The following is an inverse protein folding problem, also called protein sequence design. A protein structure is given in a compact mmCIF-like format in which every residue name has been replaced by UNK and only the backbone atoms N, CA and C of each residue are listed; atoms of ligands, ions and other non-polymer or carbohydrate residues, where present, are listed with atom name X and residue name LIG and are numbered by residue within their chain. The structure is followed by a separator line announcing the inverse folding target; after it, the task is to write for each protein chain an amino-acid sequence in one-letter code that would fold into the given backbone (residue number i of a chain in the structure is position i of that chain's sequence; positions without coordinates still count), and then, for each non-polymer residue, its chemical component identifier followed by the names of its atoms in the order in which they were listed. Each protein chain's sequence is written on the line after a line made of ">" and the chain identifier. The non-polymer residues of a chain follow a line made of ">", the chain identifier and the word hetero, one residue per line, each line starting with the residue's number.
data_IF_871674756403
#
_entry.id   IF_871674756403
#
_cell.length_a   1.000
_cell.length_b   1.000
_cell.length_c   1.000
_cell.angle_alpha   90.00
_cell.angle_beta   90.00
_cell.angle_gamma   90.00
#
_symmetry.space_group_name_H-M   'P 1'
#
loop_
_entity.id
_entity.type
_entity.pdbx_description
1 polymer ?
#
# COMPACT_ATOMS: atom_id res chain seq x y z
N UNK A 1 17.84 13.58 -9.70
CA UNK A 1 16.72 13.42 -8.78
C UNK A 1 15.47 13.69 -10.03
N UNK A 2 15.45 12.00 -9.90
CA UNK A 2 13.95 12.33 -10.94
C UNK A 2 13.01 12.04 -10.30
N UNK A 3 12.03 12.53 -10.88
CA UNK A 3 10.32 13.12 -10.42
C UNK A 3 9.93 12.18 -10.50
N UNK A 4 9.63 11.31 -9.17
CA UNK A 4 8.67 10.01 -9.29
C UNK A 4 7.73 10.68 -9.17
N UNK A 5 7.33 10.31 -10.19
CA UNK A 5 5.56 10.89 -10.73
C UNK A 5 4.77 10.20 -9.72
N UNK A 6 3.84 10.68 -9.19
CA UNK A 6 2.86 10.09 -7.82
C UNK A 6 2.11 9.37 -8.75
N UNK A 7 2.25 8.22 -9.05
CA UNK A 7 1.84 7.25 -10.00
C UNK A 7 0.17 7.08 -9.45
N UNK A 8 -0.48 8.06 -10.37
CA UNK A 8 -2.02 7.61 -10.88
C UNK A 8 -2.35 5.99 -10.65
N UNK A 9 -3.51 5.54 -9.97
CA UNK A 9 -3.87 4.63 -10.04
C UNK A 9 -3.98 3.76 -11.17
N UNK A 10 -3.30 2.74 -11.28
CA UNK A 10 -3.46 1.91 -12.77
C UNK A 10 -5.27 1.99 -13.40
N UNK A 11 -5.62 3.04 -13.66
CA UNK A 11 -7.09 2.84 -14.24
C UNK A 11 -6.90 1.29 -14.77
N UNK A 12 -7.61 0.47 -14.36
CA UNK A 12 -8.08 -0.43 -15.32
C UNK A 12 -9.28 -1.00 -16.19
N UNK A 13 -8.79 -0.30 -17.17
CA UNK A 13 -9.84 0.02 -18.36
C UNK A 13 -11.07 -0.89 -18.25
N UNK A 14 -12.26 -0.59 -18.24
CA UNK A 14 -13.33 -1.41 -18.37
C UNK A 14 -13.63 -1.77 -19.82
N UNK A 15 -12.28 -2.38 -20.36
CA UNK A 15 -12.62 -2.40 -22.27
C UNK A 15 -12.48 -4.20 -21.86
N UNK A 16 -13.67 -4.89 -22.14
CA UNK A 16 -13.53 -6.27 -22.69
C UNK A 16 -12.85 -7.34 -22.73
N UNK A 17 -12.24 -7.32 -21.77
CA UNK A 17 -11.11 -8.67 -21.38
C UNK A 17 -10.68 -8.14 -20.09
N UNK A 18 -11.13 -9.61 -19.12
CA UNK A 18 -10.99 -9.55 -17.54
C UNK A 18 -9.47 -9.65 -17.66
N UNK A 19 -8.78 -9.06 -17.41
CA UNK A 19 -6.80 -9.67 -17.31
C UNK A 19 -7.27 -11.11 -16.14
N UNK A 20 -5.92 -12.05 -16.72
CA UNK A 20 -6.19 -13.08 -16.15
C UNK A 20 -5.15 -12.67 -14.65
N UNK A 21 -5.37 -13.43 -13.29
CA UNK A 21 -4.33 -12.47 -12.13
C UNK A 21 -2.90 -12.81 -12.59
N UNK A 22 -2.49 -13.85 -13.65
CA UNK A 22 -0.66 -14.21 -13.83
C UNK A 22 -0.80 -12.28 -14.61
N UNK A 23 -2.03 -11.84 -15.93
CA UNK A 23 -1.14 -10.90 -16.51
C UNK A 23 -1.22 -9.74 -15.71
N UNK A 24 -1.83 -9.85 -14.45
CA UNK A 24 -2.21 -8.73 -13.79
C UNK A 24 -1.13 -8.29 -12.52
N UNK A 25 -0.47 -9.41 -12.32
CA UNK A 25 0.57 -9.88 -11.29
C UNK A 25 1.81 -9.41 -12.64
N UNK A 26 1.97 -9.11 -13.78
CA UNK A 26 3.05 -8.64 -14.78
C UNK A 26 3.03 -7.32 -14.98
N UNK A 27 1.39 -7.20 -15.36
CA UNK A 27 1.74 -5.40 -15.31
C UNK A 27 1.51 -4.90 -13.93
N UNK A 28 1.65 -5.02 -13.26
CA UNK A 28 1.91 -4.27 -11.75
C UNK A 28 3.50 -4.73 -11.32
N UNK A 29 3.88 -5.77 -11.80
CA UNK A 29 5.85 -5.42 -11.98
C UNK A 29 6.16 -4.86 -13.03
N UNK A 30 6.00 -4.65 -13.95
CA UNK A 30 6.42 -3.77 -14.98
C UNK A 30 5.88 -2.51 -14.55
N UNK A 31 5.15 -1.56 -14.02
CA UNK A 31 4.63 -0.44 -13.61
C UNK A 31 5.64 -0.15 -12.53
N UNK A 32 5.57 -1.33 -11.41
CA UNK A 32 5.51 -1.27 -10.01
C UNK A 32 7.76 -1.32 -10.28
N UNK A 33 8.51 -1.50 -11.45
CA UNK A 33 9.72 -2.15 -11.55
C UNK A 33 10.59 -0.75 -10.80
N UNK A 34 11.28 -1.31 -10.28
CA UNK A 34 12.21 -0.50 -9.49
C UNK A 34 13.76 -0.33 -10.14
N UNK A 35 14.89 0.57 -9.99
CA UNK A 35 15.74 0.56 -10.43
C UNK A 35 16.91 -0.04 -9.29
N UNK A 36 17.67 -1.53 -10.16
CA UNK A 36 18.71 -2.52 -9.03
C UNK A 36 19.42 -1.39 -8.25
N UNK A 37 20.05 -0.51 -8.75
CA UNK A 37 20.84 0.34 -7.64
C UNK A 37 19.84 0.99 -6.51
N UNK A 38 18.78 1.07 -7.06
CA UNK A 38 18.03 1.64 -5.76
C UNK A 38 17.45 0.19 -4.56
N UNK A 39 17.40 -0.38 -5.53
CA UNK A 39 16.92 -1.88 -4.77
C UNK A 39 18.05 -2.78 -4.31
N UNK A 40 19.46 -2.47 -3.94
CA UNK A 40 20.74 -2.74 -3.61
C UNK A 40 20.79 -2.07 -2.82
N UNK A 41 20.69 -0.68 -2.80
CA UNK A 41 21.15 0.21 -1.54
C UNK A 41 20.12 -0.29 -0.71
N UNK A 42 18.67 -0.14 -0.43
CA UNK A 42 18.27 -0.33 0.15
C UNK A 42 18.40 -1.62 0.72
N UNK A 43 18.37 -2.86 0.42
CA UNK A 43 18.91 -3.88 0.47
C UNK A 43 19.70 -3.73 1.84
N UNK A 44 20.96 -2.96 1.35
CA UNK A 44 22.12 -2.25 2.83
C UNK A 44 21.71 -1.79 3.47
N UNK A 45 20.68 -0.66 3.16
CA UNK A 45 20.20 -0.07 4.22
C UNK A 45 19.67 -0.60 5.71
N UNK A 46 18.57 -2.12 4.51
CA UNK A 46 18.04 -2.62 5.94
C UNK A 46 18.67 -3.73 6.48
N UNK A 47 19.67 -3.95 5.97
CA UNK A 47 20.49 -5.36 6.80
C UNK A 47 20.63 -5.67 8.00
N UNK A 48 21.04 -4.52 8.77
CA UNK A 48 21.38 -4.38 9.97
C UNK A 48 20.28 -3.99 10.89
N UNK A 49 18.85 -3.34 10.27
CA UNK A 49 18.28 -3.38 11.04
C UNK A 49 17.17 -4.62 11.65
N UNK A 50 16.97 -4.44 12.99
CA UNK A 50 15.53 -5.64 13.37
C UNK A 50 13.96 -5.06 12.73
N UNK A 51 13.47 -5.90 13.39
CA UNK A 51 12.21 -5.65 12.45
C UNK A 51 11.45 -4.38 13.15
N UNK A 52 11.84 -3.75 14.21
CA UNK A 52 11.32 -2.70 15.15
C UNK A 52 11.20 -1.41 14.32
N UNK A 53 13.03 -1.40 14.48
CA UNK A 53 13.87 -0.24 13.56
C UNK A 53 13.23 -0.37 11.93
N UNK A 54 13.47 -1.05 11.40
CA UNK A 54 12.68 -1.44 9.70
C UNK A 54 11.07 -1.12 9.83
N UNK A 55 10.23 -1.34 10.80
CA UNK A 55 9.11 -0.85 10.82
C UNK A 55 9.27 0.86 10.80
N UNK A 56 9.73 1.22 12.11
CA UNK A 56 9.98 2.83 12.19
C UNK A 56 10.43 3.50 10.64
N UNK A 57 11.41 3.12 10.41
CA UNK A 57 12.15 3.28 9.14
C UNK A 57 11.45 3.49 7.83
N UNK A 58 10.55 2.47 7.94
CA UNK A 58 9.55 2.37 6.44
C UNK A 58 8.53 3.65 6.93
N UNK A 59 7.66 3.56 8.25
CA UNK A 59 6.61 4.50 8.55
C UNK A 59 7.24 5.63 8.36
N UNK A 60 8.46 5.87 8.72
CA UNK A 60 8.89 7.50 8.47
C UNK A 60 9.58 7.64 6.87
N UNK A 61 9.68 6.70 6.29
CA UNK A 61 9.82 7.31 4.89
C UNK A 61 8.83 7.37 3.96
N UNK A 62 8.05 6.62 4.75
CA UNK A 62 6.04 7.04 4.38
C UNK A 62 5.74 8.03 4.55
N UNK A 63 5.93 8.73 5.47
CA UNK A 63 5.29 9.63 6.28
C UNK A 63 5.79 11.02 5.35
N UNK A 64 7.33 10.79 4.97
CA UNK A 64 8.04 11.78 4.04
C UNK A 64 7.22 12.33 2.77
N UNK A 65 6.30 11.10 2.08
CA UNK A 65 5.22 11.59 1.19
C UNK A 65 4.46 12.17 1.29
N UNK A 66 3.95 12.67 2.64
CA UNK A 66 2.63 13.83 3.61
C UNK A 66 3.55 14.94 3.23
N UNK A 67 5.01 15.04 2.85
CA UNK A 67 5.12 16.37 2.53
C UNK A 67 5.37 17.51 3.76
N UNK A 68 5.29 17.07 4.79
CA UNK A 68 5.16 17.50 6.16
C UNK A 68 3.53 17.90 7.03
N UNK A 69 2.65 17.71 5.91
CA UNK A 69 1.55 18.10 6.04
C UNK A 69 0.91 17.26 6.67
N UNK A 70 0.03 17.43 8.00
CA UNK A 70 -0.67 17.03 9.56
C UNK A 70 -1.37 15.80 8.32
N UNK A 71 -2.24 15.81 7.20
CA UNK A 71 -3.09 15.31 6.77
C UNK A 71 -2.76 15.90 4.90
N UNK A 72 -3.15 14.56 4.07
CA UNK A 72 -3.17 14.21 2.98
C UNK A 72 -4.06 13.72 2.27
N UNK A 73 -4.87 14.40 1.44
CA UNK A 73 -5.82 13.60 0.89
C UNK A 73 -5.89 13.15 -0.66
N UNK A 74 -5.52 11.90 -1.09
CA UNK A 74 -5.43 11.26 -2.41
C UNK A 74 -5.82 11.33 -3.13
N UNK A 75 -7.98 11.22 -2.74
CA UNK A 75 -8.64 11.16 -3.84
C UNK A 75 -9.81 11.97 -3.08
N UNK A 76 -10.65 11.81 -3.94
CA UNK A 76 -12.55 12.01 -3.12
C UNK A 76 -13.13 11.19 -1.89
N UNK A 77 -12.57 10.72 -2.14
CA UNK A 77 -12.83 9.57 -1.09
C UNK A 77 -12.23 9.32 0.25
N UNK A 78 -10.69 8.93 0.52
CA UNK A 78 -9.60 8.83 0.92
C UNK A 78 -8.92 10.25 1.34
N UNK A 79 -8.26 10.19 2.34
CA UNK A 79 -7.54 11.46 3.43
C UNK A 79 -6.40 10.38 3.89
N UNK A 80 -5.40 10.20 3.78
CA UNK A 80 -4.32 10.08 5.21
C UNK A 80 -4.25 10.91 6.11
N UNK A 81 -4.67 9.96 7.30
CA UNK A 81 -4.08 10.75 8.82
C UNK A 81 -2.94 10.83 9.22
N UNK A 82 -2.43 9.43 9.27
CA UNK A 82 -1.11 9.47 10.24
C UNK A 82 -0.45 8.06 9.14
N UNK A 83 0.88 8.30 9.42
CA UNK A 83 1.78 6.86 8.95
C UNK A 83 2.61 6.54 10.08
N UNK A 84 2.88 5.29 11.05
CA UNK A 84 3.11 5.49 11.99
C UNK A 84 3.55 3.35 12.14
N UNK A 85 5.16 3.36 13.09
CA UNK A 85 5.00 1.96 13.11
C UNK A 85 4.40 0.99 14.37
N UNK A 86 3.45 0.06 14.37
CA UNK A 86 3.44 -0.38 15.82
C UNK A 86 3.97 -1.82 15.25
N UNK A 87 5.16 -2.01 16.49
CA UNK A 87 5.59 -3.77 16.42
C UNK A 87 6.21 -3.78 15.09
N UNK A 88 5.42 -4.88 14.50
CA UNK A 88 6.34 -5.66 12.83
C UNK A 88 5.74 -4.28 11.53
N UNK A 89 5.10 -3.83 12.13
CA UNK A 89 3.67 -2.87 11.24
C UNK A 89 3.97 -1.80 10.86
N UNK A 90 4.14 -1.08 9.45
CA UNK A 90 3.85 0.15 9.40
C UNK A 90 2.04 0.51 8.70
N UNK A 91 1.67 1.24 9.88
CA UNK A 91 0.25 1.25 9.76
C UNK A 91 -0.12 2.95 9.65
N UNK A 92 -1.29 2.94 8.42
CA UNK A 92 -1.56 4.02 7.57
C UNK A 92 -3.03 4.17 8.20
N UNK A 93 -3.35 4.91 8.73
CA UNK A 93 -4.47 5.69 9.01
C UNK A 93 -5.13 6.84 8.25
N UNK A 94 -6.45 6.36 7.78
CA UNK A 94 -6.94 7.27 6.52
C UNK A 94 -8.69 7.20 6.68
N UNK A 95 -8.98 8.76 6.94
CA UNK A 95 -10.42 8.83 6.77
C UNK A 95 -11.11 8.92 5.65
N UNK A 96 -12.22 8.63 5.73
CA UNK A 96 -12.82 8.48 4.53
C UNK A 96 -14.40 9.40 4.81
N UNK A 97 -14.31 9.89 3.11
CA UNK A 97 -15.58 11.25 2.89
C UNK A 97 -16.86 11.30 3.07
N UNK A 98 -17.57 11.56 3.13
CA UNK A 98 -18.79 11.90 3.23
C UNK A 98 -19.70 10.79 2.48
N UNK A 99 -18.82 11.38 0.78
CA UNK A 99 -18.98 10.78 -0.50
C UNK A 99 -18.61 9.77 -0.20
N UNK A 100 -18.02 8.53 0.18
CA UNK A 100 -17.84 7.48 0.65
C UNK A 100 -19.34 6.66 1.49
N UNK A 101 -19.11 7.45 2.37
CA UNK A 101 -20.72 6.98 3.09
C UNK A 101 -21.57 7.16 2.68
N UNK A 102 -21.75 7.82 1.43
CA UNK A 102 -22.99 7.89 1.01
C UNK A 102 -23.61 6.78 0.06
N UNK A 103 -22.34 6.31 -0.45
CA UNK A 103 -22.58 5.08 -1.28
C UNK A 103 -23.04 3.82 -1.02
N UNK A 104 -24.15 3.30 -1.76
CA UNK A 104 -24.67 2.05 -1.32
C UNK A 104 -23.43 0.84 -0.40
N UNK A 105 -24.40 0.30 0.35
CA UNK A 105 -23.54 -0.85 1.02
C UNK A 105 -22.87 -1.97 -0.08
N UNK A 106 -23.06 -2.06 -1.36
CA UNK A 106 -23.03 -3.24 -2.14
C UNK A 106 -21.40 -2.21 -3.00
N UNK A 107 -21.89 -1.54 -3.22
CA UNK A 107 -20.65 -0.08 -3.76
C UNK A 107 -19.15 -0.27 -2.71
N UNK A 108 -19.45 0.05 -1.85
CA UNK A 108 -18.64 0.21 -1.02
C UNK A 108 -17.62 -0.84 -0.49
N UNK A 109 -18.55 -2.57 -1.09
CA UNK A 109 -18.09 -3.79 -1.07
C UNK A 109 -17.42 -3.72 -1.95
N UNK A 110 -17.99 -3.37 -3.56
CA UNK A 110 -16.94 -3.55 -4.70
C UNK A 110 -15.50 -2.38 -4.74
N UNK A 111 -15.68 -1.45 -4.29
CA UNK A 111 -14.74 -0.54 -4.15
C UNK A 111 -13.37 -0.99 -2.96
N UNK A 112 -14.16 -1.56 -1.67
CA UNK A 112 -13.21 -2.68 -1.06
C UNK A 112 -12.36 -3.86 -1.30
N UNK A 113 -13.16 -4.47 -2.22
CA UNK A 113 -12.78 -5.21 -2.55
C UNK A 113 -11.23 -4.86 -3.77
N UNK A 114 -11.77 -3.86 -4.49
CA UNK A 114 -10.68 -2.91 -5.54
C UNK A 114 -9.43 -2.88 -5.20
N UNK A 115 -9.83 -1.89 -3.82
CA UNK A 115 -8.57 -1.40 -3.11
C UNK A 115 -7.58 -2.86 -2.17
N UNK A 116 -8.58 -3.43 -1.99
CA UNK A 116 -7.89 -5.28 -1.48
C UNK A 116 -6.80 -5.29 -2.36
N UNK A 117 -7.22 -5.72 -3.30
CA UNK A 117 -6.66 -6.18 -4.95
C UNK A 117 -5.82 -5.55 -5.38
N UNK A 118 -5.78 -3.96 -5.49
CA UNK A 118 -4.72 -2.97 -5.35
C UNK A 118 -3.72 -2.84 -4.45
N UNK A 119 -3.66 -3.13 -3.41
CA UNK A 119 -2.89 -2.96 -2.10
C UNK A 119 -2.04 -4.50 -2.60
N UNK A 120 -2.47 -5.14 -2.62
CA UNK A 120 -1.60 -6.74 -2.38
C UNK A 120 -1.08 -6.28 -3.49
N UNK A 121 -1.46 -6.35 -4.68
CA UNK A 121 -0.61 -6.24 -5.98
C UNK A 121 0.25 -5.22 -6.23
N UNK A 122 -0.17 -3.48 -6.00
CA UNK A 122 0.84 -3.16 -5.29
C UNK A 122 2.19 -3.73 -4.74
N UNK A 123 1.67 -3.61 -3.42
CA UNK A 123 2.85 -3.74 -2.83
C UNK A 123 3.75 -5.15 -2.77
N UNK A 124 2.99 -6.10 -3.20
CA UNK A 124 3.84 -7.46 -3.83
C UNK A 124 4.27 -7.36 -4.79
N UNK A 125 4.45 -6.72 -5.63
CA UNK A 125 4.98 -6.08 -6.79
C UNK A 125 6.41 -5.09 -6.77
N UNK A 126 6.08 -4.45 -5.36
CA UNK A 126 7.42 -4.08 -5.14
C UNK A 126 8.52 -4.50 -4.44
N UNK A 127 10.11 -4.66 -5.12
CA UNK A 127 11.25 -5.44 -4.18
C UNK A 127 11.60 -4.78 -3.34
N UNK A 128 11.35 -3.40 -3.00
CA UNK A 128 11.78 -3.26 -1.73
C UNK A 128 10.99 -4.05 -0.32
N UNK A 129 9.81 -3.63 -0.89
CA UNK A 129 8.59 -4.15 -0.22
C UNK A 129 8.97 -5.38 0.29
N UNK A 130 9.10 -6.58 -0.86
CA UNK A 130 9.35 -7.89 -0.62
C UNK A 130 10.61 -8.13 0.19
N UNK A 131 11.61 -7.42 0.02
CA UNK A 131 12.99 -7.37 1.02
C UNK A 131 12.23 -7.06 2.59
N UNK A 132 12.11 -5.93 2.95
CA UNK A 132 11.21 -5.95 3.79
C UNK A 132 10.20 -6.74 4.45
N UNK A 133 9.25 -7.50 4.04
CA UNK A 133 8.36 -8.23 3.91
C UNK A 133 9.21 -9.62 4.53
N UNK A 134 10.49 -9.93 3.58
CA UNK A 134 11.15 -11.03 3.85
C UNK A 134 11.92 -11.42 5.43
N UNK A 135 12.01 -9.78 6.07
CA UNK A 135 12.14 -9.34 7.61
C UNK A 135 11.18 -9.93 8.45
N UNK A 136 10.05 -9.74 8.18
CA UNK A 136 8.75 -9.82 8.83
C UNK A 136 7.99 -8.18 9.07
N UNK A 137 8.53 -7.55 7.75
CA UNK A 137 7.47 -6.04 7.88
C UNK A 137 6.06 -6.76 7.64
N UNK A 138 4.97 -5.73 8.10
CA UNK A 138 3.61 -6.17 7.70
C UNK A 138 3.13 -4.75 7.72
N UNK A 139 1.49 -4.38 6.24
CA UNK A 139 1.73 -3.10 6.26
C UNK A 139 0.08 -3.65 7.00
N UNK A 140 -0.40 -2.37 7.77
CA UNK A 140 -2.11 -2.21 7.90
C UNK A 140 -2.44 -0.99 7.94
N UNK A 141 -3.86 -0.81 7.01
CA UNK A 141 -4.49 0.23 6.42
C UNK A 141 -5.62 -0.10 6.87
N UNK A 142 -5.86 1.12 7.98
CA UNK A 142 -7.28 1.73 8.61
C UNK A 142 -7.85 2.34 7.73
N UNK A 143 -9.11 2.57 7.84
CA UNK A 143 -9.85 3.02 7.25
C UNK A 143 -11.36 3.70 8.27
N UNK A 144 -11.40 4.91 8.37
CA UNK A 144 -12.36 5.16 9.34
C UNK A 144 -13.49 5.98 8.70
N UNK A 145 -14.73 5.49 9.10
CA UNK A 145 -15.90 6.06 8.88
C UNK A 145 -15.59 7.76 9.41
N UNK A 146 -15.29 7.52 10.91
CA UNK A 146 -14.89 9.21 11.97
C UNK A 146 -13.87 8.58 12.36
N UNK A 147 -12.59 9.60 11.87
CA UNK A 147 -11.32 9.08 12.23
C UNK A 147 -11.29 9.92 13.84
N UNK A 148 -10.31 9.98 14.69
CA UNK A 148 -9.88 8.22 14.90
C UNK A 148 -10.79 7.28 15.81
N UNK A 149 -12.21 7.52 16.15
CA UNK A 149 -12.78 6.68 16.96
C UNK A 149 -13.67 5.82 16.06
N UNK A 150 -13.79 5.57 14.97
CA UNK A 150 -14.63 4.27 14.68
C UNK A 150 -13.95 3.86 12.51
N UNK A 151 -13.21 2.81 12.71
CA UNK A 151 -12.74 1.94 11.64
C UNK A 151 -13.78 1.32 11.05
N UNK A 152 -13.77 1.75 9.97
CA UNK A 152 -15.19 1.07 8.61
C UNK A 152 -14.35 -0.23 8.46
N UNK A 153 -13.37 -0.53 7.85
CA UNK A 153 -12.37 -1.10 7.43
C UNK A 153 -11.06 -1.46 7.76
N UNK A 154 -9.97 -2.47 7.28
CA UNK A 154 -8.89 -2.63 7.24
C UNK A 154 -7.96 -3.85 6.53
N UNK A 155 -7.37 -3.04 5.42
CA UNK A 155 -6.65 -3.61 4.99
C UNK A 155 -5.39 -4.38 5.05
N UNK A 156 -4.88 -5.25 4.80
CA UNK A 156 -3.43 -5.40 5.05
C UNK A 156 -2.75 -6.19 4.27
N UNK A 157 -1.59 -6.08 3.40
CA UNK A 157 -0.08 -7.11 3.10
C UNK A 157 0.79 -7.80 3.89
N UNK A 158 1.29 -8.88 3.69
CA UNK A 158 2.75 -9.35 4.34
C UNK A 158 3.02 -10.27 3.14
N UNK A 159 3.82 -10.90 3.54
CA UNK A 159 4.89 -11.76 2.56
C UNK A 159 3.86 -13.37 2.16
N UNK A 160 3.39 -13.63 3.54
CA UNK A 160 2.38 -14.70 3.19
C UNK A 160 0.61 -14.25 2.59
N UNK A 161 0.51 -13.15 2.67
CA UNK A 161 -0.72 -12.47 1.90
C UNK A 161 -0.18 -12.91 0.07
N UNK A 162 1.07 -12.18 0.12
CA UNK A 162 1.77 -12.28 -1.24
C UNK A 162 1.94 -13.36 -1.96
N UNK A 163 2.41 -14.54 -0.92
CA UNK A 163 2.81 -15.97 -1.41
C UNK A 163 1.12 -16.53 -1.65
N UNK A 164 0.24 -16.30 -0.77
CA UNK A 164 -1.23 -16.57 -0.94
C UNK A 164 -2.23 -15.65 -2.58
N UNK A 165 -1.61 -14.81 -3.08
CA UNK A 165 -2.07 -14.27 -4.69
C UNK A 165 -1.21 -14.70 -5.26
N UNK A 166 -0.14 -15.61 -5.26
CA UNK A 166 0.58 -16.36 -6.02
C UNK A 166 2.05 -15.02 -6.65
N UNK A 167 2.06 -14.36 -5.37
CA UNK A 167 3.72 -13.79 -5.72
C UNK A 167 4.64 -14.41 -5.58
N UNK A 168 6.09 -15.03 -5.86
CA UNK A 168 7.02 -15.70 -5.70
C UNK A 168 7.81 -14.50 -4.85
N UNK A 169 8.71 -14.99 -3.86
CA UNK A 169 9.61 -14.51 -2.64
C UNK A 169 10.97 -14.09 -4.15
#
# INVERSE_FOLDING_TARGET
>A
MTKIKLALLLPLFLAGCTMSDGELRNAYAQHYQQPTAYVDAYKQKIASMDIHALAQYAAAEDKKKMRGQPRLKIDEFITIENVQAKGNRVVYDYSLSESWLALSADKQREKQTNMNKDLIYRTCSLETVRLAQAKGLEEEHNYYSQYPGKVAFTLRTSAQICMQNGFTQ
#
